data_IF_461445757506
#
_entry.id   IF_461445757506
#
_cell.length_a   1.000
_cell.length_b   1.000
_cell.length_c   1.000
_cell.angle_alpha   90.00
_cell.angle_beta   90.00
_cell.angle_gamma   90.00
#
_symmetry.space_group_name_H-M   'P 1'
#
loop_
_entity.id
_entity.type
_entity.pdbx_description
1 polymer ?
#
# COMPACT_ATOMS: atom_id res chain seq x y z
N UNK A 1 -25.70 0.75 -19.76
CA UNK A 1 -24.59 -0.87 -18.18
C UNK A 1 -24.05 0.78 -17.87
N UNK A 2 -24.27 1.04 -16.39
CA UNK A 2 -23.32 2.02 -15.48
C UNK A 2 -21.85 1.52 -16.15
N UNK A 3 -21.11 2.80 -16.45
CA UNK A 3 -19.44 2.75 -16.73
C UNK A 3 -19.09 2.58 -15.26
N UNK A 4 -18.12 1.98 -14.91
CA UNK A 4 -17.12 2.10 -13.54
C UNK A 4 -16.42 3.98 -13.47
N UNK A 5 -16.74 4.81 -12.71
CA UNK A 5 -16.37 6.01 -12.58
C UNK A 5 -14.65 5.67 -13.50
N UNK A 6 -13.91 6.71 -13.77
CA UNK A 6 -13.09 6.67 -14.48
C UNK A 6 -11.94 5.68 -14.21
N UNK A 7 -11.28 5.21 -14.74
CA UNK A 7 -10.40 4.08 -14.41
C UNK A 7 -9.56 4.25 -12.55
N UNK A 8 -10.46 3.31 -12.04
CA UNK A 8 -10.04 3.16 -10.70
C UNK A 8 -8.97 1.83 -10.42
N UNK A 9 -7.73 2.05 -10.40
CA UNK A 9 -7.13 0.62 -10.34
C UNK A 9 -7.27 0.14 -9.15
N UNK A 10 -7.42 0.73 -7.88
CA UNK A 10 -7.51 0.25 -6.48
C UNK A 10 -8.22 -1.01 -6.75
N UNK A 11 -9.12 -1.43 -7.14
CA UNK A 11 -10.06 -2.13 -7.59
C UNK A 11 -9.35 -3.48 -8.28
N UNK A 12 -8.28 -3.03 -9.00
CA UNK A 12 -7.21 -4.37 -9.75
C UNK A 12 -6.40 -4.37 -8.82
N UNK A 13 -5.40 -3.66 -8.38
CA UNK A 13 -4.46 -3.76 -7.79
C UNK A 13 -4.98 -4.73 -6.44
N UNK A 14 -6.26 -4.37 -5.26
CA UNK A 14 -6.69 -4.93 -4.13
C UNK A 14 -6.55 -6.73 -4.15
N UNK A 15 -7.00 -7.16 -5.65
CA UNK A 15 -7.04 -8.55 -5.55
C UNK A 15 -5.54 -9.37 -5.79
N UNK A 16 -4.19 -8.54 -5.87
CA UNK A 16 -3.21 -9.31 -5.97
C UNK A 16 -2.35 -9.38 -4.08
N UNK A 17 -2.55 -8.45 -3.77
CA UNK A 17 -2.19 -8.56 -1.88
C UNK A 17 -2.88 -9.73 -1.26
N UNK A 18 -4.65 -9.50 -1.61
CA UNK A 18 -5.47 -10.75 -0.92
C UNK A 18 -5.41 -11.80 -1.27
N UNK A 19 -4.91 -12.36 -3.15
CA UNK A 19 -4.59 -13.55 -3.11
C UNK A 19 -3.51 -14.21 -2.75
N UNK A 20 -1.97 -13.53 -2.90
CA UNK A 20 -0.82 -13.79 -2.39
C UNK A 20 -0.64 -13.93 -0.83
N UNK A 21 -1.45 -13.02 -0.13
CA UNK A 21 -1.71 -13.38 1.02
C UNK A 21 -2.41 -14.73 1.87
N UNK A 22 -3.73 -14.58 1.28
CA UNK A 22 -4.07 -15.94 1.73
C UNK A 22 -3.58 -17.30 1.20
N UNK A 23 -3.55 -17.47 0.01
CA UNK A 23 -2.85 -18.76 -0.31
C UNK A 23 -1.20 -18.60 0.34
N UNK A 24 -0.31 -17.57 0.77
CA UNK A 24 0.74 -18.13 1.24
C UNK A 24 0.63 -18.31 2.90
N UNK A 25 -0.55 -17.34 3.89
CA UNK A 25 -0.74 -18.46 4.68
C UNK A 25 -1.33 -19.89 5.07
N UNK A 26 -2.22 -20.37 4.15
CA UNK A 26 -2.47 -21.33 3.82
C UNK A 26 -1.68 -22.28 3.61
N UNK A 27 -0.79 -22.04 2.84
CA UNK A 27 0.68 -22.86 2.46
C UNK A 27 1.52 -23.32 3.94
N UNK A 28 1.38 -22.35 4.55
CA UNK A 28 2.39 -22.22 5.81
C UNK A 28 1.88 -22.69 6.98
N UNK A 29 0.64 -22.69 6.58
CA UNK A 29 -0.50 -23.95 7.48
C UNK A 29 -0.60 -25.18 7.16
N UNK A 30 -0.57 -25.64 5.72
CA UNK A 30 -0.58 -26.94 6.01
C UNK A 30 0.85 -27.69 5.63
N UNK A 31 2.12 -26.61 5.94
CA UNK A 31 3.31 -27.17 6.03
C UNK A 31 3.50 -27.96 7.46
N UNK A 32 2.56 -27.45 7.98
CA UNK A 32 2.47 -28.07 9.74
C UNK A 32 1.78 -29.80 9.80
N UNK A 33 1.12 -30.22 8.63
CA UNK A 33 0.20 -31.50 7.80
C UNK A 33 1.24 -32.49 7.77
N UNK A 34 2.45 -32.33 7.89
CA UNK A 34 3.73 -33.18 7.37
C UNK A 34 4.39 -33.01 5.83
N UNK A 35 3.50 -31.77 5.10
CA UNK A 35 4.18 -31.11 4.03
C UNK A 35 6.12 -30.60 3.71
N UNK A 36 6.82 -31.16 4.76
CA UNK A 36 7.80 -30.18 4.77
C UNK A 36 9.05 -29.92 3.94
N UNK A 37 8.50 -29.78 2.74
CA UNK A 37 9.50 -29.89 2.00
C UNK A 37 9.95 -28.08 1.38
N UNK A 38 11.08 -28.26 1.66
CA UNK A 38 11.62 -27.22 1.52
C UNK A 38 11.32 -25.86 0.49
N UNK A 39 10.93 -26.25 -0.49
CA UNK A 39 10.58 -25.48 -1.61
C UNK A 39 9.40 -24.83 -1.75
N UNK A 40 8.13 -25.76 -1.37
CA UNK A 40 6.99 -25.89 -1.05
C UNK A 40 6.45 -24.41 -0.19
N UNK A 41 6.95 -24.86 1.05
CA UNK A 41 7.04 -23.42 2.34
C UNK A 41 7.90 -22.50 1.45
N UNK A 42 9.22 -22.32 1.11
CA UNK A 42 9.71 -21.26 0.26
C UNK A 42 9.01 -20.45 -0.48
N UNK A 43 7.71 -21.21 -0.67
CA UNK A 43 6.81 -20.20 -2.05
C UNK A 43 6.15 -19.71 -1.29
N UNK A 44 5.49 -20.20 -0.31
CA UNK A 44 4.37 -19.55 0.94
C UNK A 44 4.80 -18.17 1.59
N UNK A 45 5.92 -18.58 2.09
CA UNK A 45 6.68 -17.32 2.75
C UNK A 45 7.15 -16.38 1.76
N UNK A 46 7.39 -16.60 0.64
CA UNK A 46 7.50 -15.53 -0.53
C UNK A 46 5.86 -14.79 -1.24
N UNK A 47 5.07 -15.69 -0.97
CA UNK A 47 3.91 -15.10 -1.19
C UNK A 47 3.31 -13.91 -0.26
N UNK A 48 3.57 -14.84 1.33
CA UNK A 48 3.03 -13.46 2.52
C UNK A 48 4.19 -12.56 2.07
N UNK A 49 5.05 -12.39 1.82
CA UNK A 49 6.27 -10.97 1.43
C UNK A 49 5.95 -10.49 0.49
N UNK A 50 5.40 -10.87 -0.97
CA UNK A 50 4.94 -9.94 -1.95
C UNK A 50 3.87 -10.05 -1.43
N UNK A 51 2.56 -10.59 -1.26
CA UNK A 51 1.47 -9.93 -0.59
C UNK A 51 1.53 -8.77 0.41
N UNK A 52 2.41 -8.85 1.80
CA UNK A 52 2.30 -7.85 2.47
C UNK A 52 2.93 -6.59 2.01
N UNK A 53 3.50 -6.47 0.62
CA UNK A 53 4.45 -5.96 0.21
C UNK A 53 3.50 -4.91 -0.29
N UNK A 54 2.82 -5.47 -1.35
CA UNK A 54 1.19 -5.08 -2.31
C UNK A 54 0.28 -4.75 -1.21
N UNK A 55 -0.15 -4.53 0.05
CA UNK A 55 -0.65 -3.87 0.71
C UNK A 55 -0.32 -2.27 0.66
N UNK A 56 0.80 -2.77 0.87
CA UNK A 56 1.08 -1.02 0.98
C UNK A 56 0.68 -0.48 -0.42
N UNK A 57 0.91 -1.16 -1.29
CA UNK A 57 0.59 -0.17 -2.82
C UNK A 57 -1.20 -0.47 -2.56
N UNK A 58 -2.01 -1.14 -2.52
CA UNK A 58 -3.24 -1.24 -2.38
C UNK A 58 -4.16 -0.25 -1.30
N UNK A 59 -3.33 0.27 0.03
CA UNK A 59 -3.75 1.29 0.70
C UNK A 59 -3.32 2.34 -0.09
N UNK A 60 -2.34 2.48 -0.32
CA UNK A 60 -2.03 3.77 -1.33
C UNK A 60 -2.85 4.38 -2.11
N UNK A 61 -3.57 3.34 -3.38
CA UNK A 61 -4.16 3.34 -4.18
C UNK A 61 -5.71 3.57 -3.55
N UNK A 62 -6.23 2.90 -2.43
CA UNK A 62 -7.42 3.02 -1.68
C UNK A 62 -7.79 4.29 -0.93
N UNK A 63 -6.66 5.16 -0.71
CA UNK A 63 -6.43 6.36 -0.28
C UNK A 63 -7.05 7.77 -1.78
N UNK A 64 -6.07 7.40 -2.67
CA UNK A 64 -6.56 8.30 -3.63
C UNK A 64 -8.15 7.80 -4.29
N UNK A 65 -8.57 6.32 -4.08
CA UNK A 65 -9.69 6.12 -4.64
C UNK A 65 -10.88 6.62 -3.50
N UNK A 66 -10.56 6.83 -2.13
CA UNK A 66 -11.52 7.46 -1.26
C UNK A 66 -11.51 9.03 -1.75
N UNK A 67 -10.51 9.98 -1.88
CA UNK A 67 -10.95 11.34 -2.35
C UNK A 67 -11.61 11.10 -3.41
N UNK A 68 -11.32 10.60 -4.46
CA UNK A 68 -12.03 10.58 -5.45
C UNK A 68 -13.27 10.77 -5.72
N UNK A 69 -14.15 9.08 -5.03
CA UNK A 69 -14.92 8.66 -4.43
C UNK A 69 -16.13 10.58 -3.74
N UNK A 70 -15.48 10.58 -3.17
CA UNK A 70 -15.39 11.56 -2.02
C UNK A 70 -15.69 12.87 -3.09
N UNK A 71 -15.59 13.29 -4.57
CA UNK A 71 -15.59 14.25 -4.92
C UNK A 71 -17.16 13.97 -6.12
N UNK A 72 -17.15 13.03 -6.15
CA UNK A 72 -18.55 12.87 -7.12
C UNK A 72 -19.65 13.25 -6.62
N UNK A 73 -20.24 14.27 -7.64
CA UNK A 73 -21.67 14.89 -7.33
C UNK A 73 -21.24 16.43 -6.66
N UNK A 74 -20.57 16.39 -6.43
CA UNK A 74 -19.42 18.33 -5.73
C UNK A 74 -19.90 19.00 -7.33
N UNK A 75 -19.84 18.98 -8.27
CA UNK A 75 -19.70 19.69 -9.46
C UNK A 75 -18.73 20.56 -9.47
N UNK A 76 -17.68 20.19 -8.27
CA UNK A 76 -16.52 20.95 -8.42
C UNK A 76 -15.22 20.33 -9.19
N UNK A 77 -14.30 20.24 -10.06
CA UNK A 77 -13.25 19.30 -10.15
C UNK A 77 -11.69 19.94 -9.82
N UNK A 78 -12.31 21.27 -9.02
CA UNK A 78 -10.88 21.75 -8.72
C UNK A 78 -10.13 21.14 -7.42
N UNK A 79 -8.99 20.80 -7.38
CA UNK A 79 -7.76 20.10 -6.56
C UNK A 79 -7.55 21.07 -5.80
N UNK A 80 -7.64 22.19 -5.85
CA UNK A 80 -7.48 23.23 -4.57
C UNK A 80 -8.77 23.16 -3.46
N UNK A 81 -10.04 22.77 -3.63
CA UNK A 81 -10.95 22.76 -2.57
C UNK A 81 -10.15 21.91 -1.40
N UNK A 82 -10.61 22.46 -0.40
CA UNK A 82 -10.18 22.11 0.78
C UNK A 82 -11.15 21.02 1.43
N UNK A 83 -10.84 20.53 1.97
CA UNK A 83 -11.71 19.28 2.73
C UNK A 83 -12.93 19.36 3.14
N UNK A 84 -12.76 20.80 3.99
CA UNK A 84 -14.21 21.41 4.50
C UNK A 84 -15.15 21.54 3.38
N UNK A 85 -14.87 22.04 2.54
CA UNK A 85 -15.77 23.11 1.10
C UNK A 85 -16.39 21.10 0.71
N UNK A 86 -15.29 20.18 0.44
CA UNK A 86 -15.69 19.30 0.18
C UNK A 86 -16.72 18.25 0.38
N UNK A 87 -16.15 18.25 1.92
CA UNK A 87 -17.22 17.55 3.03
C UNK A 87 -18.71 17.93 2.85
N UNK A 88 -18.77 19.21 2.87
CA UNK A 88 -19.62 20.05 3.00
C UNK A 88 -20.61 19.83 1.55
N UNK A 89 -20.07 19.38 0.41
CA UNK A 89 -21.27 19.24 -0.86
C UNK A 89 -21.21 17.23 -0.87
N UNK A 90 -20.10 16.44 -0.69
CA UNK A 90 -20.49 15.18 -1.14
C UNK A 90 -21.45 15.10 -0.46
N UNK A 91 -21.93 13.95 -1.57
CA UNK A 91 -23.12 13.10 -1.60
C UNK A 91 -22.64 11.91 -0.62
N UNK A 92 -21.38 11.30 -0.59
CA UNK A 92 -21.01 10.68 -0.19
C UNK A 92 -20.76 10.42 2.00
N UNK A 93 -19.94 11.87 1.92
CA UNK A 93 -20.44 12.43 2.90
C UNK A 93 -21.58 12.32 4.05
N UNK A 94 -22.32 13.36 3.30
CA UNK A 94 -23.92 13.18 3.66
C UNK A 94 -24.88 12.10 3.84
N UNK A 95 -24.15 10.99 3.35
CA UNK A 95 -25.07 9.96 3.58
C UNK A 95 -24.45 8.79 4.52
N UNK A 96 -24.26 9.22 5.49
CA UNK A 96 -23.98 8.76 7.14
C UNK A 96 -23.34 7.35 6.99
N UNK A 97 -24.35 6.80 6.70
CA UNK A 97 -24.40 5.03 6.35
C UNK A 97 -22.75 4.77 5.14
N UNK A 98 -23.15 5.01 3.91
CA UNK A 98 -21.92 4.75 3.33
C UNK A 98 -20.70 5.21 3.62
N UNK A 99 -20.97 6.51 4.26
CA UNK A 99 -19.80 7.20 5.29
C UNK A 99 -19.11 6.42 6.17
N UNK A 100 -19.84 5.97 6.70
CA UNK A 100 -19.44 5.02 8.31
C UNK A 100 -18.74 3.46 7.35
N UNK A 101 -19.27 3.45 6.36
CA UNK A 101 -18.91 1.82 5.81
C UNK A 101 -17.03 2.08 5.13
N UNK A 102 -17.33 3.52 4.65
CA UNK A 102 -16.09 3.94 4.08
C UNK A 102 -15.19 4.15 5.27
N UNK A 103 -15.25 4.47 6.30
CA UNK A 103 -14.19 5.08 7.05
C UNK A 103 -13.66 4.08 8.13
N UNK A 104 -14.81 2.88 7.70
CA UNK A 104 -14.03 1.42 8.56
C UNK A 104 -13.03 0.82 7.44
N UNK A 105 -13.97 0.99 6.17
CA UNK A 105 -13.09 0.42 5.30
C UNK A 105 -11.47 0.75 5.42
N UNK A 106 -11.66 1.87 5.05
CA UNK A 106 -10.09 2.62 4.85
C UNK A 106 -8.83 2.27 6.57
N UNK A 107 -9.81 2.17 7.66
CA UNK A 107 -9.05 1.81 8.95
C UNK A 107 -8.48 0.46 9.49
N UNK A 108 -9.69 -0.84 8.89
CA UNK A 108 -9.89 -1.88 8.82
C UNK A 108 -8.76 -2.37 7.88
N UNK A 109 -8.37 -1.41 6.75
CA UNK A 109 -6.93 -2.04 5.22
C UNK A 109 -5.92 -1.47 6.17
N UNK A 110 -5.77 -0.17 6.62
CA UNK A 110 -4.45 0.43 7.31
C UNK A 110 -3.95 -0.51 8.32
N UNK A 111 -5.06 -0.87 9.35
CA UNK A 111 -4.96 -1.60 10.87
C UNK A 111 -4.22 -2.92 9.77
N UNK A 112 -4.92 -3.40 9.01
CA UNK A 112 -4.45 -4.90 8.73
C UNK A 112 -3.22 -4.91 7.78
N UNK A 113 -3.08 -4.29 6.67
CA UNK A 113 -1.30 -3.69 6.14
C UNK A 113 -0.71 -3.64 7.62
N UNK A 114 -0.96 -2.60 8.42
CA UNK A 114 0.16 -2.28 9.61
C UNK A 114 0.91 -3.85 10.16
N UNK A 115 -0.60 -4.57 10.64
CA UNK A 115 -0.06 -5.92 11.31
C UNK A 115 -0.15 -6.79 10.11
N UNK A 116 0.47 -7.06 9.10
CA UNK A 116 0.76 -8.07 7.95
C UNK A 116 2.52 -7.50 7.91
N UNK A 117 2.37 -5.76 7.86
CA UNK A 117 4.02 -5.24 7.62
C UNK A 117 5.03 -5.81 8.53
N UNK A 118 4.56 -5.30 10.72
CA UNK A 118 4.90 -5.50 11.66
C UNK A 118 5.40 -7.17 11.55
N UNK A 119 4.69 -7.83 11.33
CA UNK A 119 4.40 -9.45 11.14
C UNK A 119 5.81 -9.89 10.10
N UNK A 120 5.44 -9.26 9.07
CA UNK A 120 6.57 -9.81 7.58
C UNK A 120 8.06 -8.88 8.08
N UNK A 121 8.05 -7.92 8.02
CA UNK A 121 9.40 -7.34 8.38
C UNK A 121 9.99 -7.07 9.89
N UNK A 122 9.34 -7.15 10.90
CA UNK A 122 9.77 -8.01 11.91
C UNK A 122 10.19 -9.39 11.60
N UNK A 123 10.14 -10.39 11.22
CA UNK A 123 10.33 -11.68 10.76
C UNK A 123 11.29 -11.90 9.93
N UNK A 124 11.08 -10.99 8.90
CA UNK A 124 12.51 -10.68 7.98
C UNK A 124 13.67 -10.21 9.33
N UNK A 125 14.04 -9.17 9.97
CA UNK A 125 14.59 -8.85 10.78
C UNK A 125 15.32 -9.44 11.75
N UNK A 126 14.56 -10.27 12.13
CA UNK A 126 15.03 -11.43 13.15
C UNK A 126 16.36 -12.11 12.86
N UNK A 127 16.95 -12.63 13.86
CA UNK A 127 17.60 -13.50 13.67
C UNK A 127 17.26 -15.18 13.38
N UNK A 128 17.91 -15.95 12.77
CA UNK A 128 17.25 -17.81 13.01
C UNK A 128 16.33 -18.08 14.46
N UNK A 129 17.55 -17.89 15.44
CA UNK A 129 17.29 -18.02 16.33
C UNK A 129 15.67 -17.65 17.02
N UNK A 130 15.73 -16.06 16.97
CA UNK A 130 14.45 -15.36 17.14
C UNK A 130 13.50 -15.92 16.47
N UNK A 131 13.56 -15.94 15.14
CA UNK A 131 12.46 -16.36 13.86
C UNK A 131 11.95 -17.99 14.32
N UNK A 132 12.64 -18.72 14.77
CA UNK A 132 12.43 -20.20 14.97
C UNK A 132 11.52 -20.20 16.54
N UNK A 133 12.07 -18.98 17.54
CA UNK A 133 11.40 -19.14 19.03
C UNK A 133 9.82 -18.43 18.73
N UNK A 134 9.94 -17.06 17.99
CA UNK A 134 8.87 -16.29 18.34
C UNK A 134 7.98 -16.26 16.61
N UNK A 135 8.09 -17.64 15.76
CA UNK A 135 7.77 -17.68 14.56
C UNK A 135 6.12 -17.71 14.37
N UNK A 136 5.36 -17.93 15.59
CA UNK A 136 4.17 -18.34 15.84
C UNK A 136 3.53 -16.73 15.76
N UNK A 137 4.16 -16.02 17.19
CA UNK A 137 3.90 -14.21 17.13
C UNK A 137 4.02 -13.85 15.92
N UNK A 138 4.95 -14.27 15.37
CA UNK A 138 5.21 -13.44 13.50
C UNK A 138 3.76 -13.78 12.75
N UNK A 139 3.67 -15.13 12.93
CA UNK A 139 2.40 -15.61 12.13
C UNK A 139 1.35 -15.07 12.37
N UNK A 140 0.97 -15.01 13.75
CA UNK A 140 -0.19 -14.37 14.37
C UNK A 140 -0.81 -13.23 14.05
N UNK A 141 0.44 -12.05 13.92
CA UNK A 141 0.52 -10.82 13.48
C UNK A 141 0.36 -10.85 11.90
N UNK A 142 0.82 -12.04 11.00
CA UNK A 142 0.57 -11.81 9.60
C UNK A 142 -1.33 -12.37 9.49
N UNK A 143 -1.57 -13.32 10.31
CA UNK A 143 -3.32 -13.72 9.91
C UNK A 143 -4.11 -12.86 11.00
N UNK A 144 -3.71 -11.95 11.79
CA UNK A 144 -4.74 -10.99 12.47
C UNK A 144 -4.85 -9.60 11.27
N UNK A 145 -3.71 -9.93 10.66
CA UNK A 145 -3.47 -8.77 9.62
C UNK A 145 -4.91 -9.47 8.85
N UNK A 146 -4.48 -10.18 8.09
CA UNK A 146 -5.34 -10.63 6.75
C UNK A 146 -6.98 -10.68 7.39
N UNK A 147 -6.95 -11.59 8.54
CA UNK A 147 -8.21 -11.17 8.95
C UNK A 147 -8.96 -9.48 9.27
N UNK A 148 -8.25 -8.97 9.85
CA UNK A 148 -8.52 -7.36 9.70
C UNK A 148 -8.74 -6.71 7.92
N UNK A 149 -8.17 -7.24 7.27
CA UNK A 149 -8.04 -7.11 5.31
C UNK A 149 -9.61 -7.45 5.35
N UNK A 150 -9.32 -9.12 5.58
CA UNK A 150 -10.71 -9.05 4.65
C UNK A 150 -12.09 -8.78 5.48
N UNK A 151 -12.19 -8.05 6.82
CA UNK A 151 -13.01 -6.87 7.13
C UNK A 151 -13.70 -5.47 6.41
N UNK A 152 -12.26 -4.98 6.37
CA UNK A 152 -12.06 -3.71 5.25
C UNK A 152 -12.97 -4.26 4.26
N UNK A 153 -12.60 -5.57 3.52
CA UNK A 153 -12.93 -5.41 2.27
C UNK A 153 -14.63 -5.94 2.51
N UNK A 154 -15.35 -6.52 3.28
CA UNK A 154 -16.62 -6.43 3.38
C UNK A 154 -17.29 -5.48 3.64
N UNK A 155 -16.59 -4.50 4.19
CA UNK A 155 -17.56 -2.63 4.65
C UNK A 155 -17.45 -2.03 2.82
N UNK A 156 -16.19 -2.11 1.86
CA UNK A 156 -15.90 -1.73 0.89
C UNK A 156 -17.32 -2.39 0.03
N UNK A 157 -17.22 -3.69 0.15
CA UNK A 157 -18.60 -4.48 -0.87
C UNK A 157 -19.51 -4.20 -0.10
N UNK A 158 -20.17 -3.75 1.32
CA UNK A 158 -21.31 -3.34 1.34
C UNK A 158 -21.80 -1.55 1.27
N UNK A 159 -20.71 -1.03 0.98
CA UNK A 159 -20.70 0.40 0.21
C UNK A 159 -20.75 0.19 -1.02
N UNK A 160 -20.18 -0.54 -1.56
CA UNK A 160 -20.82 -0.85 -3.12
C UNK A 160 -22.41 -0.86 -3.17
N UNK A 161 -22.16 -2.42 -2.76
CA UNK A 161 -23.84 -2.83 -3.17
C UNK A 161 -25.04 -2.27 -2.43
N UNK A 162 -24.74 -1.76 -1.48
CA UNK A 162 -26.20 -0.93 -0.60
C UNK A 162 -25.91 0.15 -1.11
N UNK A 163 -25.31 1.17 -1.10
CA UNK A 163 -25.21 2.54 -1.55
C UNK A 163 -24.60 3.39 -2.72
N UNK A 164 -24.14 2.05 -3.58
CA UNK A 164 -23.57 2.40 -5.07
C UNK A 164 -22.47 2.95 -4.87
N UNK A 165 -21.83 2.86 -3.84
CA UNK A 165 -20.47 3.87 -3.22
C UNK A 165 -19.46 3.72 -4.69
N UNK A 166 -18.96 4.64 -5.49
CA UNK A 166 -17.72 4.27 -6.68
C UNK A 166 -18.27 3.98 -7.69
N UNK A 167 -19.99 3.99 -8.28
CA UNK A 167 -20.57 3.87 -9.20
C UNK A 167 -21.28 5.26 -10.29
N UNK A 168 -20.70 5.23 -10.82
CA UNK A 168 -21.02 6.99 -11.74
C UNK A 168 -22.53 6.56 -12.31
N UNK A 169 -23.32 7.54 -12.18
CA UNK A 169 -24.72 7.53 -12.95
C UNK A 169 -24.68 8.46 -13.91
N UNK A 170 -24.14 9.05 -13.78
CA UNK A 170 -23.96 10.34 -15.15
C UNK A 170 -22.50 10.40 -16.10
N UNK A 171 -22.31 9.23 -16.44
CA UNK A 171 -21.09 9.17 -17.56
C UNK A 171 -21.11 9.82 -18.68
N UNK A 172 -20.21 11.08 -18.67
CA UNK A 172 -20.63 12.39 -19.73
C UNK A 172 -19.90 11.30 -20.98
N UNK A 173 -20.11 11.18 -22.57
CA UNK A 173 -19.23 10.61 -23.69
C UNK A 173 -17.88 11.47 -23.74
N UNK A 174 -17.26 12.27 -23.16
CA UNK A 174 -15.92 12.60 -23.75
C UNK A 174 -15.37 11.42 -22.81
N UNK A 175 -15.07 10.39 -23.97
CA UNK A 175 -13.48 9.67 -23.96
C UNK A 175 -12.40 10.23 -23.74
N UNK A 176 -11.21 10.35 -22.73
CA UNK A 176 -10.59 10.85 -22.53
C UNK A 176 -9.15 10.50 -23.32
N UNK A 177 -7.63 10.85 -23.51
CA UNK A 177 -6.78 10.30 -23.76
C UNK A 177 -6.51 9.26 -23.50
N UNK A 178 -6.00 8.13 -24.51
CA UNK A 178 -5.94 7.03 -23.96
C UNK A 178 -4.83 6.12 -23.04
N UNK A 179 -4.20 7.02 -22.88
CA UNK A 179 -3.01 6.75 -21.77
C UNK A 179 -3.43 6.93 -20.52
N UNK A 180 -4.14 8.35 -20.29
CA UNK A 180 -4.63 8.92 -18.72
C UNK A 180 -5.96 7.89 -18.71
N UNK A 181 -6.53 7.09 -19.69
CA UNK A 181 -7.73 6.52 -19.25
C UNK A 181 -7.25 5.11 -18.65
N UNK A 182 -6.19 4.57 -18.62
CA UNK A 182 -5.60 3.12 -17.90
C UNK A 182 -4.84 3.44 -16.97
N UNK A 183 -4.19 4.97 -16.88
CA UNK A 183 -3.10 5.03 -15.96
C UNK A 183 -3.42 6.88 -14.93
N UNK A 184 -4.33 7.06 -14.63
CA UNK A 184 -4.63 8.68 -14.15
C UNK A 184 -2.85 8.92 -13.63
N UNK A 185 -2.34 10.01 -14.16
CA UNK A 185 -1.19 10.49 -14.09
C UNK A 185 -0.87 10.29 -12.24
N UNK A 186 -1.94 10.96 -11.36
CA UNK A 186 -2.21 11.41 -9.97
C UNK A 186 -1.98 9.74 -9.12
N UNK A 187 -2.83 8.99 -9.66
CA UNK A 187 -2.84 7.25 -9.42
C UNK A 187 -1.69 6.98 -9.14
N UNK A 188 -1.17 6.91 -11.15
CA UNK A 188 0.46 6.46 -11.31
C UNK A 188 1.28 6.72 -10.12
N UNK A 189 1.29 8.17 -9.80
CA UNK A 189 2.51 9.13 -8.57
C UNK A 189 2.37 8.19 -7.20
N UNK A 190 0.51 7.47 -6.66
CA UNK A 190 0.32 7.54 -5.61
C UNK A 190 0.77 5.76 -5.36
N UNK A 191 0.39 5.21 -6.16
CA UNK A 191 0.55 3.22 -6.45
C UNK A 191 2.32 3.62 -6.13
N UNK A 192 3.53 4.42 -7.18
CA UNK A 192 4.65 4.75 -7.25
C UNK A 192 5.31 4.63 -5.94
N UNK A 193 4.64 5.81 -4.91
CA UNK A 193 4.89 6.35 -4.03
C UNK A 193 4.58 5.43 -2.82
N UNK A 194 3.32 4.58 -3.06
CA UNK A 194 3.11 3.30 -2.39
C UNK A 194 4.54 1.63 -2.34
N UNK A 195 4.70 1.37 -3.74
CA UNK A 195 5.69 0.76 -4.19
C UNK A 195 7.39 1.02 -3.30
N UNK A 196 7.76 2.29 -3.54
CA UNK A 196 8.30 2.92 -2.90
C UNK A 196 8.84 2.50 -1.73
N UNK A 197 7.63 2.95 -0.75
CA UNK A 197 7.67 2.68 0.53
C UNK A 197 7.85 1.35 1.01
N UNK A 198 6.84 0.12 0.34
CA UNK A 198 7.32 -1.07 0.40
C UNK A 198 8.62 -1.39 0.08
N UNK A 199 9.59 -1.08 -0.97
CA UNK A 199 10.85 -1.66 -0.59
C UNK A 199 11.78 -0.87 0.62
N UNK A 200 11.52 0.03 0.07
CA UNK A 200 12.38 0.90 1.33
C UNK A 200 11.82 -0.24 3.31
N UNK A 201 10.55 -0.12 3.41
CA UNK A 201 10.13 -1.08 4.28
C UNK A 201 11.63 -2.32 4.44
N UNK A 202 11.23 -3.12 3.29
CA UNK A 202 11.86 -4.59 2.65
C UNK A 202 13.54 -4.43 3.05
N UNK A 203 13.81 -3.22 2.48
CA UNK A 203 15.40 -3.16 2.06
C UNK A 203 16.02 -2.82 3.89
N UNK A 204 14.87 -1.92 5.08
CA UNK A 204 15.16 -1.86 6.28
C UNK A 204 15.33 -3.31 7.09
N UNK A 205 14.58 -3.91 6.89
CA UNK A 205 14.17 -4.63 7.43
C UNK A 205 15.63 -6.35 6.94
N UNK A 206 15.64 -6.45 6.15
CA UNK A 206 17.14 -7.00 5.23
C UNK A 206 18.36 -5.74 5.99
N UNK A 207 18.64 -5.04 6.31
CA UNK A 207 19.94 -4.27 6.54
C UNK A 207 19.73 -4.18 8.43
N UNK A 208 18.25 -4.63 9.12
CA UNK A 208 18.52 -5.11 10.58
C UNK A 208 19.45 -6.84 10.39
N UNK A 209 18.80 -7.05 9.64
CA UNK A 209 19.38 -8.74 9.91
C UNK A 209 20.85 -8.86 9.73
N UNK A 210 21.35 -8.17 8.39
CA UNK A 210 22.35 -8.57 8.49
C UNK A 210 23.39 -7.46 9.15
N UNK A 211 23.00 -6.70 10.18
CA UNK A 211 23.92 -6.43 11.49
C UNK A 211 23.65 -7.12 12.14
N UNK A 212 22.52 -8.28 12.83
CA UNK A 212 22.52 -9.07 13.70
C UNK A 212 22.89 -10.48 13.17
N UNK A 213 23.06 -10.92 12.23
CA UNK A 213 24.20 -11.61 11.76
C UNK A 213 25.59 -11.41 11.80
N UNK A 214 26.22 -9.90 11.72
CA UNK A 214 27.79 -9.90 11.84
C UNK A 214 27.79 -9.83 13.41
N UNK A 215 26.89 -9.49 14.11
CA UNK A 215 27.28 -9.41 15.89
C UNK A 215 27.08 -10.56 16.33
N UNK A 216 26.38 -11.71 15.67
CA UNK A 216 26.54 -13.16 16.07
C UNK A 216 28.26 -13.96 15.69
N UNK A 217 28.55 -13.47 14.53
CA UNK A 217 30.10 -13.57 13.57
C UNK A 217 31.36 -13.07 14.77
N UNK A 218 30.75 -12.17 15.50
CA UNK A 218 32.02 -11.13 16.24
C UNK A 218 32.25 -11.96 17.49
N UNK A 219 30.93 -12.07 17.73
CA UNK A 219 30.84 -12.97 19.54
C UNK A 219 31.79 -14.01 19.39
N UNK A 220 31.35 -14.87 17.55
CA UNK A 220 32.32 -16.05 17.61
C UNK A 220 33.52 -15.90 17.27
N UNK A 221 34.09 -14.98 16.90
CA UNK A 221 35.42 -14.63 16.70
C UNK A 221 36.03 -14.27 17.69
N UNK A 222 35.07 -13.65 19.10
CA UNK A 222 36.13 -13.70 20.14
C UNK A 222 36.32 -14.87 21.05
N UNK A 223 35.53 -15.91 20.54
CA UNK A 223 35.99 -17.36 21.18
C UNK A 223 37.32 -18.02 20.34
N UNK A 224 37.30 -17.71 19.36
CA UNK A 224 38.85 -17.91 18.73
C UNK A 224 39.69 -18.24 19.60
N UNK A 225 40.18 -17.35 20.36
CA UNK A 225 41.79 -17.67 20.84
C UNK A 225 41.40 -19.19 21.72
N UNK A 226 40.04 -19.23 22.26
CA UNK A 226 39.73 -20.51 23.08
C UNK A 226 39.34 -21.71 21.82
N UNK A 227 39.24 -21.76 21.40
CA UNK A 227 39.13 -22.62 20.17
C UNK A 227 40.71 -23.13 19.40
N UNK A 228 41.34 -22.23 19.70
CA UNK A 228 43.39 -22.43 19.34
C UNK A 228 43.67 -23.10 20.50
N UNK A 229 43.41 -23.76 21.31
CA UNK A 229 43.82 -24.71 22.56
C UNK A 229 43.07 -26.25 21.63
N UNK A 230 44.42 -27.08 22.12
CA UNK A 230 45.32 -28.17 22.02
C UNK A 230 43.31 -28.80 21.31
N UNK A 231 43.14 -29.79 20.20
CA UNK A 231 41.76 -30.51 20.10
C UNK A 231 41.50 -31.53 20.72
N UNK A 232 42.49 -31.49 21.94
CA UNK A 232 41.71 -32.80 22.85
C UNK A 232 41.20 -32.36 23.71
N UNK A 233 41.53 -30.91 24.33
CA UNK A 233 40.64 -30.66 25.05
C UNK A 233 39.43 -29.97 25.04
N UNK A 234 39.31 -30.03 23.97
CA UNK A 234 37.92 -29.40 23.22
C UNK A 234 37.03 -30.05 23.04
N UNK A 235 37.95 -30.87 22.95
CA UNK A 235 36.74 -32.71 22.37
C UNK A 235 35.94 -33.01 23.72
N UNK A 236 36.45 -33.10 24.67
CA UNK A 236 36.24 -33.49 26.25
C UNK A 236 35.18 -32.62 26.78
N UNK A 237 35.33 -31.12 26.73
CA UNK A 237 34.80 -30.12 27.00
C UNK A 237 33.32 -29.98 26.32
N UNK A 238 32.99 -30.49 24.60
CA UNK A 238 32.06 -30.50 23.86
C UNK A 238 30.99 -31.50 24.21
N UNK A 239 31.95 -32.65 24.10
CA UNK A 239 31.19 -34.44 23.68
C UNK A 239 29.76 -34.41 24.15
N UNK A 240 28.98 -33.72 25.11
CA UNK A 240 27.34 -33.79 24.90
C UNK A 240 26.73 -33.23 24.44
N UNK A 241 27.10 -31.95 23.76
CA UNK A 241 26.39 -31.21 22.79
C UNK A 241 26.26 -31.72 21.17
N UNK A 242 25.67 -32.97 20.48
CA UNK A 242 24.98 -32.38 19.09
C UNK A 242 26.49 -31.47 18.03
N UNK A 243 26.95 -32.73 17.52
CA UNK A 243 27.83 -32.14 16.16
C UNK A 243 26.84 -31.66 15.31
N UNK A 244 26.18 -30.87 15.63
CA UNK A 244 25.49 -29.80 14.17
C UNK A 244 26.34 -29.50 13.68
N UNK A 245 26.54 -29.88 12.74
CA UNK A 245 27.98 -29.51 11.88
C UNK A 245 27.89 -28.15 11.83
N UNK A 246 29.16 -27.49 12.50
CA UNK A 246 29.48 -26.64 12.01
C UNK A 246 29.85 -26.00 10.03
N UNK A 247 28.79 -25.42 10.28
CA UNK A 247 28.37 -25.06 8.94
C UNK A 247 30.53 -23.95 8.73
N UNK A 248 30.41 -24.77 7.06
CA UNK A 248 31.99 -23.92 7.10
C UNK A 248 31.93 -22.22 6.93
N UNK A 249 32.63 -21.52 7.45
CA UNK A 249 32.58 -19.79 7.69
C UNK A 249 32.24 -19.37 6.45
N UNK A 250 32.65 -19.83 5.29
CA UNK A 250 32.01 -19.70 3.68
C UNK A 250 31.04 -19.85 3.66
N UNK A 251 30.07 -20.71 4.16
CA UNK A 251 28.60 -20.79 4.25
C UNK A 251 27.71 -19.46 5.10
N UNK A 252 28.30 -19.20 6.10
CA UNK A 252 28.23 -18.51 7.21
C UNK A 252 28.14 -17.07 6.47
N UNK A 253 28.73 -16.74 5.32
CA UNK A 253 29.25 -15.47 5.04
C UNK A 253 28.53 -15.05 3.79
N UNK A 254 27.23 -16.42 3.24
CA UNK A 254 26.31 -15.44 2.26
C UNK A 254 25.98 -14.15 3.32
N UNK A 255 26.38 -13.07 2.07
CA UNK A 255 25.80 -11.54 2.57
C UNK A 255 24.74 -11.28 2.21
N UNK A 256 23.79 -10.95 2.74
CA UNK A 256 22.38 -10.36 3.22
C UNK A 256 22.20 -9.11 2.12
N UNK A 257 21.58 -9.13 0.54
CA UNK A 257 21.72 -8.45 -0.18
C UNK A 257 20.93 -6.65 -0.52
N UNK A 258 20.96 -6.55 1.41
CA UNK A 258 20.27 -5.25 1.84
C UNK A 258 20.05 -4.07 0.62
N UNK A 259 22.09 -4.01 0.22
CA UNK A 259 21.88 -2.59 -0.70
C UNK A 259 21.19 -2.61 -1.95
N UNK A 260 21.34 -3.50 -2.23
CA UNK A 260 20.65 -3.84 -3.65
C UNK A 260 19.10 -3.65 -3.37
N UNK A 261 18.26 -4.00 -2.46
CA UNK A 261 17.15 -3.53 -2.37
C UNK A 261 17.16 -2.25 -1.87
N UNK A 262 18.21 -1.37 -1.55
CA UNK A 262 17.90 -0.13 -0.93
C UNK A 262 18.59 0.86 -2.10
N UNK A 263 18.80 0.77 -3.05
CA UNK A 263 19.16 1.22 -4.23
C UNK A 263 17.67 0.97 -4.84
N UNK A 264 17.54 -0.13 -5.28
CA UNK A 264 16.02 -0.42 -5.86
C UNK A 264 14.89 0.73 -5.78
N UNK A 265 14.86 1.06 -4.22
CA UNK A 265 13.57 1.60 -3.25
C UNK A 265 14.30 3.17 -3.76
N UNK A 266 15.21 3.40 -3.69
CA UNK A 266 15.73 4.91 -4.51
C UNK A 266 15.42 4.77 -5.74
N UNK A 267 15.80 4.35 -6.51
CA UNK A 267 15.22 3.89 -7.91
C UNK A 267 13.65 4.08 -7.97
N UNK A 268 12.88 3.33 -7.72
CA UNK A 268 11.53 3.57 -7.52
C UNK A 268 11.19 4.94 -7.64
N UNK A 269 11.91 5.40 -5.87
CA UNK A 269 11.22 6.91 -5.42
C UNK A 269 11.99 7.40 -6.20
N UNK A 270 12.74 7.61 -6.87
CA UNK A 270 13.36 8.52 -8.10
C UNK A 270 12.58 8.17 -8.99
N UNK A 271 11.95 7.50 -10.27
CA UNK A 271 10.99 7.61 -11.08
C UNK A 271 9.77 7.74 -10.35
N UNK A 272 9.20 7.96 -9.24
CA UNK A 272 7.95 8.38 -8.91
C UNK A 272 8.04 10.00 -8.42
N UNK A 273 9.30 10.14 -8.45
CA UNK A 273 9.38 11.59 -7.82
C UNK A 273 9.53 12.38 -9.73
N UNK A 274 9.80 11.65 -10.43
CA UNK A 274 10.16 12.20 -11.97
C UNK A 274 9.10 12.15 -12.18
N UNK A 275 7.40 11.08 -12.12
CA UNK A 275 6.53 11.10 -12.63
C UNK A 275 5.54 12.04 -11.89
N UNK A 276 5.73 12.16 -10.75
CA UNK A 276 4.89 13.63 -10.25
C UNK A 276 5.09 14.64 -10.84
N UNK A 277 6.54 14.82 -11.12
CA UNK A 277 7.22 15.91 -11.48
C UNK A 277 6.32 16.33 -13.16
N UNK A 278 6.12 14.99 -13.91
CA UNK A 278 5.60 15.52 -15.09
C UNK A 278 4.36 15.67 -14.94
N UNK A 279 3.39 14.99 -13.33
CA UNK A 279 2.08 15.03 -13.71
C UNK A 279 2.23 16.83 -13.83
N UNK A 280 2.71 17.52 -12.53
CA UNK A 280 2.65 18.84 -11.78
C UNK A 280 2.86 19.75 -13.55
N UNK A 281 3.67 19.43 -14.47
CA UNK A 281 4.25 19.54 -15.90
C UNK A 281 3.03 19.89 -16.53
N UNK A 282 1.67 19.37 -15.99
CA UNK A 282 0.66 19.41 -17.28
C UNK A 282 1.21 18.42 -18.75
N UNK A 283 2.35 17.84 -18.88
CA UNK A 283 2.90 16.93 -20.20
C UNK A 283 3.92 18.05 -21.03
N UNK A 284 3.76 19.38 -20.26
CA UNK A 284 4.98 20.41 -21.06
C UNK A 284 6.24 19.96 -20.93
N UNK A 285 6.90 20.94 -21.88
CA UNK A 285 8.47 20.65 -22.27
C UNK A 285 9.28 20.60 -21.13
N UNK A 286 9.61 19.60 -21.01
CA UNK A 286 10.88 19.93 -20.14
C UNK A 286 11.87 20.49 -19.86
N UNK A 287 11.90 21.43 -20.08
CA UNK A 287 12.32 22.96 -20.36
C UNK A 287 13.31 23.28 -19.40
N UNK A 288 14.31 23.95 -18.86
CA UNK A 288 14.74 24.57 -17.82
C UNK A 288 13.82 25.68 -17.37
N UNK A 289 12.95 26.57 -18.39
CA UNK A 289 11.86 27.49 -17.91
C UNK A 289 10.80 26.55 -17.02
N UNK A 290 10.39 25.39 -17.70
CA UNK A 290 9.28 24.48 -16.83
C UNK A 290 9.92 24.42 -15.57
N UNK A 291 11.34 24.19 -15.54
CA UNK A 291 12.01 23.86 -14.33
C UNK A 291 11.52 25.13 -12.72
N UNK A 292 12.04 26.34 -13.70
CA UNK A 292 11.84 27.46 -13.14
C UNK A 292 10.00 28.01 -12.46
N UNK A 293 9.35 27.46 -13.15
CA UNK A 293 7.98 27.73 -13.09
C UNK A 293 7.63 26.84 -11.96
N UNK A 294 7.46 25.40 -12.48
CA UNK A 294 7.38 24.44 -11.47
C UNK A 294 7.86 24.71 -10.04
N UNK A 295 8.98 24.98 -9.88
CA UNK A 295 9.63 25.70 -8.57
C UNK A 295 9.10 26.97 -7.80
N UNK A 296 8.71 27.73 -8.79
CA UNK A 296 7.87 28.97 -8.33
C UNK A 296 6.85 28.90 -8.08
N UNK A 297 5.79 27.44 -8.66
CA UNK A 297 4.46 26.96 -8.33
C UNK A 297 4.82 26.50 -7.49
N UNK A 298 5.55 25.46 -6.71
CA UNK A 298 5.81 24.61 -5.47
C UNK A 298 6.08 26.18 -3.95
N UNK A 299 7.15 27.02 -4.89
CA UNK A 299 7.52 27.71 -3.49
C UNK A 299 6.84 28.73 -3.43
N UNK A 300 6.01 28.99 -4.17
CA UNK A 300 4.34 30.03 -3.74
C UNK A 300 3.99 29.75 -2.59
N UNK A 301 4.49 31.02 -1.70
CA UNK A 301 3.72 31.17 -0.06
C UNK A 301 2.87 32.19 -0.57
N UNK A 302 2.33 32.54 -0.98
CA UNK A 302 1.25 33.34 -0.93
C UNK A 302 -0.50 32.25 -0.95
N UNK A 303 -0.11 31.23 -1.01
CA UNK A 303 -1.35 30.19 -1.10
C UNK A 303 -1.22 29.10 0.37
N UNK A 304 -0.25 29.67 0.95
CA UNK A 304 -0.15 29.10 2.02
C UNK A 304 0.17 30.25 3.57
N UNK A 305 -1.25 31.19 3.24
CA UNK A 305 -1.59 32.23 4.55
C UNK A 305 -0.45 33.06 5.02
N UNK A 306 0.81 32.93 4.49
CA UNK A 306 2.18 33.95 5.12
C UNK A 306 2.96 32.84 5.69
N UNK A 307 3.02 31.07 5.75
CA UNK A 307 3.82 30.84 6.39
C UNK A 307 4.97 29.82 4.93
N UNK A 308 6.28 30.14 5.64
CA UNK A 308 7.00 29.91 4.54
C UNK A 308 7.48 28.62 4.15
N UNK A 309 6.79 27.12 4.74
CA UNK A 309 6.67 26.00 4.65
C UNK A 309 5.48 25.74 3.88
N UNK A 310 5.25 25.79 2.42
CA UNK A 310 4.02 25.44 1.92
C UNK A 310 4.03 23.56 2.57
N UNK A 311 3.07 23.47 2.31
CA UNK A 311 2.53 21.37 1.88
C UNK A 311 3.25 20.88 0.83
N UNK A 312 3.38 21.88 -0.59
CA UNK A 312 3.69 21.19 -1.70
C UNK A 312 5.83 21.06 -1.09
N UNK A 313 5.82 22.23 -0.79
CA UNK A 313 7.73 22.22 -0.47
C UNK A 313 7.96 21.18 0.84
N UNK A 314 7.01 20.91 1.72
CA UNK A 314 7.05 19.83 2.67
C UNK A 314 7.27 18.37 2.09
N UNK A 315 6.01 18.39 0.92
CA UNK A 315 6.29 17.12 0.27
C UNK A 315 7.04 17.10 -0.57
N UNK A 316 7.88 17.43 -1.19
CA UNK A 316 9.28 17.59 -1.79
C UNK A 316 10.31 17.45 -1.48
N UNK A 317 10.57 18.04 0.15
CA UNK A 317 11.44 17.87 1.10
C UNK A 317 11.66 16.25 1.12
N UNK A 318 10.23 15.85 1.75
CA UNK A 318 10.14 14.00 2.05
C UNK A 318 10.61 13.50 1.25
N UNK A 319 10.06 13.79 -0.06
CA UNK A 319 10.51 13.07 -1.06
C UNK A 319 11.67 12.84 -2.00
N UNK A 320 12.21 14.19 -1.46
CA UNK A 320 13.96 13.85 -1.42
C UNK A 320 14.62 13.05 -0.58
N UNK A 321 14.32 13.02 0.80
CA UNK A 321 14.63 12.26 2.02
C UNK A 321 14.15 10.89 1.28
N UNK A 322 13.30 10.46 0.65
CA UNK A 322 12.75 9.09 0.66
C UNK A 322 14.02 8.61 -0.87
N UNK A 323 14.59 9.57 -1.59
CA UNK A 323 15.38 9.18 -2.11
C UNK A 323 16.95 9.01 -2.16
N UNK A 324 17.18 9.67 -1.20
CA UNK A 324 18.45 10.06 -0.60
C UNK A 324 18.43 8.73 0.73
N UNK A 325 17.81 8.53 1.68
CA UNK A 325 18.47 8.38 2.40
C UNK A 325 18.63 6.28 2.38
N UNK A 326 17.14 6.04 1.73
CA UNK A 326 17.70 4.15 0.80
C UNK A 326 19.67 4.49 0.20
N UNK A 327 19.63 5.40 -0.43
CA UNK A 327 20.95 5.39 -1.09
C UNK A 327 22.24 5.22 0.16
N UNK A 328 21.84 6.58 0.74
CA UNK A 328 22.90 6.62 2.37
C UNK A 328 22.99 5.15 3.30
N UNK A 329 22.00 4.50 2.95
CA UNK A 329 21.06 3.50 4.08
C UNK A 329 21.97 2.06 2.96
N UNK A 330 22.45 2.66 1.60
CA UNK A 330 22.81 1.34 0.88
C UNK A 330 24.27 1.47 1.14
N UNK A 331 25.16 2.85 1.26
CA UNK A 331 26.23 2.71 1.44
C UNK A 331 26.71 2.32 2.82
N UNK A 332 25.90 2.82 3.76
CA UNK A 332 26.57 2.27 5.21
C UNK A 332 26.40 0.65 5.53
N UNK A 333 25.42 0.05 4.79
CA UNK A 333 25.17 -1.19 5.06
C UNK A 333 26.39 -1.72 3.91
N UNK A 334 26.82 -1.23 3.01
CA UNK A 334 28.38 -1.96 2.33
C UNK A 334 29.25 -1.77 3.00
N UNK A 335 29.27 -0.66 3.26
CA UNK A 335 30.92 0.17 3.49
C UNK A 335 31.43 0.27 4.73
N UNK A 336 30.11 0.13 6.00
CA UNK A 336 30.10 0.47 7.81
C UNK A 336 29.21 -0.12 8.04
N UNK A 337 29.12 -1.49 7.89
CA UNK A 337 28.12 -2.68 8.34
C UNK A 337 28.02 -1.95 10.29
N UNK A 338 29.69 -1.94 10.81
CA UNK A 338 29.75 -1.73 12.17
C UNK A 338 29.50 -0.95 13.13
N UNK A 339 28.85 0.54 11.88
CA UNK A 339 28.75 1.31 12.34
C UNK A 339 26.94 1.53 13.64
N UNK A 340 27.30 1.45 14.76
CA UNK A 340 26.24 1.13 15.64
C UNK A 340 24.95 2.59 16.19
N UNK A 341 25.46 3.63 15.40
CA UNK A 341 24.66 4.88 15.53
C UNK A 341 24.05 4.99 14.36
N UNK A 342 24.97 5.32 13.37
CA UNK A 342 24.49 5.80 11.53
C UNK A 342 23.17 4.46 11.64
N UNK A 343 23.49 3.67 11.00
CA UNK A 343 22.30 2.40 10.74
C UNK A 343 21.18 2.62 11.46
N UNK A 344 20.86 2.78 12.22
CA UNK A 344 19.58 3.11 13.26
C UNK A 344 19.25 4.77 13.15
N UNK A 345 19.96 5.73 13.22
CA UNK A 345 19.81 7.17 12.64
C UNK A 345 19.29 6.95 11.17
N UNK A 346 19.58 6.60 10.20
CA UNK A 346 19.46 6.69 8.86
C UNK A 346 17.85 5.82 8.51
N UNK A 347 17.78 4.52 9.12
CA UNK A 347 16.12 3.79 9.44
C UNK A 347 15.50 4.67 10.27
N UNK A 348 15.70 5.41 11.18
CA UNK A 348 14.56 6.44 12.51
C UNK A 348 14.17 7.62 11.30
N UNK A 349 15.36 8.16 10.35
CA UNK A 349 14.75 9.51 9.56
C UNK A 349 14.27 8.90 8.39
N UNK A 350 14.61 7.61 7.88
CA UNK A 350 13.74 7.24 6.13
C UNK A 350 12.09 7.02 7.47
N UNK A 351 11.92 6.37 8.27
CA UNK A 351 10.34 6.37 8.92
C UNK A 351 10.05 7.21 8.98
N UNK A 352 10.62 8.36 9.77
CA UNK A 352 10.16 10.03 9.57
C UNK A 352 9.62 10.24 8.35
N UNK A 353 10.84 10.17 7.18
CA UNK A 353 10.50 10.95 5.99
C UNK A 353 9.33 9.88 4.71
N UNK A 354 8.71 8.59 5.45
CA UNK A 354 8.21 8.37 4.68
C UNK A 354 6.80 8.77 5.38
N UNK A 355 7.07 8.38 6.96
CA UNK A 355 5.67 9.18 7.51
C UNK A 355 5.19 10.46 7.48
N UNK A 356 6.12 11.32 6.69
CA UNK A 356 5.84 12.68 6.65
C UNK A 356 5.16 12.77 5.20
N UNK A 357 5.60 12.14 4.61
CA UNK A 357 5.36 12.17 2.72
C UNK A 357 3.87 11.51 2.93
N UNK A 358 3.91 10.38 3.98
CA UNK A 358 2.42 9.90 3.59
C UNK A 358 1.03 10.90 4.07
N UNK A 359 2.14 11.78 5.17
CA UNK A 359 0.76 12.62 5.71
C UNK A 359 0.55 13.71 5.22
N UNK A 360 1.47 14.44 4.49
CA UNK A 360 1.65 15.63 3.45
C UNK A 360 0.67 14.86 1.88
N UNK A 361 1.39 13.81 1.33
CA UNK A 361 0.16 13.29 0.36
C UNK A 361 -1.13 12.98 0.81
N UNK A 362 -1.69 12.64 1.89
CA UNK A 362 -2.75 12.46 2.34
C UNK A 362 -3.84 14.12 2.27
N UNK A 363 -3.25 15.21 3.19
CA UNK A 363 -3.10 16.69 2.96
C UNK A 363 -3.57 17.25 1.21
N UNK A 364 -2.34 17.21 0.92
CA UNK A 364 -2.19 17.51 -0.44
C UNK A 364 -3.44 16.93 -1.66
N UNK A 365 -3.96 15.15 -0.97
CA UNK A 365 -4.86 14.89 -1.79
C UNK A 365 -6.84 15.12 -1.42
N UNK A 366 -6.75 15.27 -0.10
CA UNK A 366 -7.93 15.30 0.46
C UNK A 366 -8.20 17.23 0.86
N UNK A 367 -7.00 18.01 1.23
CA UNK A 367 -7.14 19.11 1.54
C UNK A 367 -7.12 20.47 0.56
N UNK A 368 -6.60 20.28 -0.67
CA UNK A 368 -5.23 20.83 -1.55
C UNK A 368 -4.09 21.01 -1.11
N UNK A 369 -3.56 22.10 -1.75
CA UNK A 369 -1.80 22.56 -1.62
C UNK A 369 -1.50 23.72 -0.77
N UNK A 370 -2.97 24.48 -0.40
CA UNK A 370 -2.84 25.75 0.74
C UNK A 370 -3.29 24.99 2.06
N UNK A 371 -2.56 25.77 3.61
CA UNK A 371 -2.42 25.78 4.92
C UNK A 371 -1.90 24.73 5.56
N UNK A 372 -1.97 24.70 6.45
CA UNK A 372 -1.02 24.30 7.43
C UNK A 372 -0.64 22.83 7.04
N UNK A 373 1.13 22.50 7.42
CA UNK A 373 1.43 21.03 7.09
C UNK A 373 1.05 20.15 7.93
N UNK A 374 0.56 20.69 9.13
CA UNK A 374 0.47 20.07 10.65
C UNK A 374 -1.05 19.11 10.60
N UNK A 375 -2.47 19.48 10.09
CA UNK A 375 -3.91 20.11 10.05
C UNK A 375 -4.41 19.92 8.99
N UNK A 376 -5.51 19.58 8.57
CA UNK A 376 -6.35 20.10 7.67
C UNK A 376 -6.89 21.72 7.47
N UNK A 377 -7.39 22.26 6.91
CA UNK A 377 -7.65 24.07 6.78
C UNK A 377 -9.14 24.24 7.59
N UNK A 378 -9.01 24.81 8.83
CA UNK A 378 -10.28 24.62 9.57
C UNK A 378 -10.72 26.05 8.89
N UNK A 379 -11.88 26.07 7.86
CA UNK A 379 -12.77 27.34 7.56
C UNK A 379 -13.72 27.74 8.69
N UNK A 380 -13.20 28.92 9.40
CA UNK A 380 -13.55 29.57 10.53
C UNK A 380 -15.23 30.00 9.84
N UNK A 381 -16.11 29.54 10.77
CA UNK A 381 -17.74 29.79 10.36
C UNK A 381 -17.90 31.59 9.80
N UNK A 382 -17.31 31.58 8.59
CA UNK A 382 -17.38 32.80 8.46
C UNK A 382 -18.70 33.63 9.06
N UNK A 383 -18.63 34.98 9.70
CA UNK A 383 -19.19 35.84 10.43
C UNK A 383 -20.11 36.06 9.16
N UNK A 384 -21.32 35.08 9.30
CA UNK A 384 -22.74 35.12 8.75
C UNK A 384 -22.69 36.29 7.26
N UNK A 385 -22.35 35.87 6.16
CA UNK A 385 -22.10 36.95 5.26
C UNK A 385 -23.95 36.95 5.41
N UNK A 386 -24.12 38.09 4.87
CA UNK A 386 -25.91 38.30 5.13
C UNK A 386 -26.07 37.74 3.55
N UNK A 387 -26.02 36.77 3.34
CA UNK A 387 -26.33 36.26 1.70
C UNK A 387 -28.20 35.80 2.42
N UNK A 388 -28.46 36.95 1.18
CA UNK A 388 -29.71 37.00 0.72
C UNK A 388 -30.60 35.41 0.48
N UNK A 389 -31.30 34.83 1.06
CA UNK A 389 -31.70 33.63 1.02
C UNK A 389 -31.75 33.27 -0.84
N UNK A 390 -31.36 32.02 -0.65
CA UNK A 390 -31.15 31.52 -2.03
C UNK A 390 -32.67 31.04 -2.49
N UNK A 391 -32.84 31.73 -3.28
CA UNK A 391 -34.57 31.10 -4.47
C UNK A 391 -34.10 29.87 -4.66
N UNK A 392 -35.07 29.16 -4.01
CA UNK A 392 -35.27 27.62 -3.34
C UNK A 392 -35.84 27.28 -5.35
N UNK A 393 -34.28 27.01 -5.56
CA UNK A 393 -33.99 25.43 -6.56
C UNK A 393 -35.06 24.70 -6.00
N UNK A 394 -36.41 24.47 -6.31
CA UNK A 394 -37.39 23.23 -6.11
C UNK A 394 -36.54 22.34 -7.23
N UNK A 395 -35.60 21.83 -6.73
CA UNK A 395 -35.21 19.94 -7.34
C UNK A 395 -36.49 19.45 -7.00
N UNK A 396 -37.36 18.97 -7.77
CA UNK A 396 -38.55 18.22 -7.97
C UNK A 396 -37.91 17.07 -7.77
N UNK A 397 -37.91 16.03 -6.08
CA UNK A 397 -37.58 15.05 -6.25
C UNK A 397 -38.64 14.02 -6.97
N UNK A 398 -38.30 13.55 -8.29
CA UNK A 398 -38.44 13.06 -9.36
C UNK A 398 -39.08 11.41 -7.97
N UNK A 399 -39.77 10.98 -8.62
CA UNK A 399 -40.24 10.00 -7.43
C UNK A 399 -39.76 8.26 -6.89
N UNK A 400 -39.40 8.16 -6.11
CA UNK A 400 -39.08 6.96 -6.13
C UNK A 400 -39.10 5.92 -7.30
N UNK A 401 -38.24 5.53 -7.93
CA UNK A 401 -37.89 4.91 -9.13
C UNK A 401 -38.42 3.29 -8.59
N UNK A 402 -39.54 2.71 -8.48
CA UNK A 402 -40.32 2.06 -8.18
C UNK A 402 -39.45 1.10 -9.07
N UNK A 403 -38.25 0.39 -8.58
CA UNK A 403 -37.73 -0.70 -8.85
C UNK A 403 -38.54 -1.81 -9.91
N UNK A 404 -38.46 -1.80 -11.26
CA UNK A 404 -39.80 -2.24 -12.10
C UNK A 404 -39.47 -3.68 -11.53
N UNK A 405 -40.89 -4.41 -11.10
CA UNK A 405 -40.88 -5.57 -10.18
C UNK A 405 -40.61 -6.95 -11.83
N UNK A 406 -39.52 -7.00 -11.39
CA UNK A 406 -38.74 -7.82 -12.28
C UNK A 406 -39.60 -9.10 -12.04
N UNK A 407 -40.52 -9.31 -13.19
CA UNK A 407 -41.24 -10.62 -13.14
C UNK A 407 -40.47 -11.34 -14.04
N UNK A 408 -39.95 -12.21 -12.95
CA UNK A 408 -38.93 -13.22 -13.63
C UNK A 408 -39.56 -13.89 -15.06
N UNK A 409 -39.44 -14.01 -16.24
CA UNK A 409 -39.76 -14.36 -17.42
C UNK A 409 -39.80 -16.03 -17.17
N UNK A 410 -41.20 -16.44 -16.67
CA UNK A 410 -41.41 -17.92 -16.81
C UNK A 410 -40.38 -18.23 -17.60
N UNK A 411 -39.69 -19.43 -16.40
CA UNK A 411 -38.72 -20.64 -16.83
C UNK A 411 -39.34 -21.13 -17.79
N UNK A 412 -39.12 -21.49 -19.19
CA UNK A 412 -39.93 -22.12 -20.57
C UNK A 412 -38.98 -23.81 -19.91
N UNK A 413 -39.91 -24.27 -19.36
CA UNK A 413 -39.49 -26.05 -19.16
C UNK A 413 -39.67 -26.08 -20.66
N UNK A 414 -37.84 -26.78 -20.63
CA UNK A 414 -37.70 -27.75 -21.55
C UNK A 414 -38.64 -28.59 -21.88
N UNK A 415 -38.99 -28.65 -23.12
CA UNK A 415 -40.47 -29.75 -23.66
C UNK A 415 -39.38 -31.30 -23.68
N UNK A 416 -40.28 -32.41 -23.02
CA UNK A 416 -40.14 -33.28 -22.66
C UNK A 416 -39.30 -34.05 -24.07
N UNK A 417 -38.16 -34.50 -23.85
CA UNK A 417 -37.51 -35.66 -24.79
C UNK A 417 -38.13 -36.60 -25.40
N UNK A 418 -38.97 -37.03 -26.05
CA UNK A 418 -39.90 -38.33 -26.57
C UNK A 418 -38.63 -39.10 -26.83
N UNK A 419 -38.82 -39.96 -26.30
CA UNK A 419 -37.94 -41.39 -26.72
C UNK A 419 -38.33 -41.72 -27.66
N UNK A 420 -37.10 -42.07 -28.94
CA UNK A 420 -37.47 -42.50 -29.91
C UNK A 420 -37.41 -43.99 -29.82
N UNK A 421 -38.27 -44.90 -30.25
CA UNK A 421 -38.35 -46.19 -30.27
C UNK A 421 -38.03 -46.74 -31.05
N UNK A 422 -36.59 -47.29 -30.82
CA UNK A 422 -36.08 -48.78 -31.98
C UNK A 422 -36.93 -49.48 -32.47
N UNK A 423 -37.41 -49.37 -34.05
CA UNK A 423 -38.07 -50.41 -34.70
C UNK A 423 -37.45 -51.64 -35.43
N UNK A 424 -36.91 -52.40 -34.72
CA UNK A 424 -36.52 -54.22 -35.25
C UNK A 424 -37.65 -54.04 -36.68
N UNK A 425 -36.77 -54.20 -38.11
CA UNK A 425 -37.79 -54.98 -38.99
C UNK A 425 -36.34 -56.06 -39.79
N UNK A 426 -36.83 -57.00 -39.83
CA UNK A 426 -36.31 -58.61 -39.86
C UNK A 426 -36.46 -59.11 -41.46
N UNK A 427 -35.56 -59.47 -42.03
CA UNK A 427 -35.74 -60.08 -43.76
C UNK A 427 -34.37 -59.42 -44.65
N UNK A 428 -33.54 -60.06 -45.24
CA UNK A 428 -33.89 -61.86 -45.56
C UNK A 428 -32.72 -61.71 -46.31
#
# INVERSE_FOLDING_TARGET
>A
MNEFIAPNLHPIVVHFPIALLITGILIEVFSFLGWRQHSFRQAGRWMILLGTLLTVVAVTSGIYALAGVSRIGVGSTDPSDSWQQLSNHSPLVHNTTAWHLMVRHVLFESIGAALALLGTVGWIACSDRIRRSLGLIWFLFILAGVGVIGTGAWFSGEGIYRHAVAVDTTSSDSRPSTLEYYLPPLEGHTIGAGAAVALALLSIGLAIRSRVTLAALENLHALGPVLNEPPHQLADALAPHSYEVLATPSEIAQRVPSSRFALLAALVALLTAAGGWWVLSDGADLSFTAFHDLWALISDSDQNSGFWLTRRIAHVCCGVLIVALPVLLAIISRYMPRSRLLLPATILLLLLAIAGQIWLGVLLIFDGNAGPVSRFVQISPSTTATTTAPTAVVIKNTAPVTAPATTLPAMHRPATLRAATTKAATSR
#
